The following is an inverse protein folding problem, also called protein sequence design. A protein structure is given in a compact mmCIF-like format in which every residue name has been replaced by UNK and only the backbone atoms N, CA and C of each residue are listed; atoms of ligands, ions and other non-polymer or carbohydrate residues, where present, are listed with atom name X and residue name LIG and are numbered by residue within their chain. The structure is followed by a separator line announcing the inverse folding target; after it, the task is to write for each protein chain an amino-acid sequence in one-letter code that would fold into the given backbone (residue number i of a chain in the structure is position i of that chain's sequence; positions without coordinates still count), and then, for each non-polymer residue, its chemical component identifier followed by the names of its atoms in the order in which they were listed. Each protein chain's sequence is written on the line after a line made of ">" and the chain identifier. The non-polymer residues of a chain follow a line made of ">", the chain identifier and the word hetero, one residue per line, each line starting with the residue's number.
data_IF_483789147569
#
_entry.id   IF_483789147569
#
_cell.length_a   1.000
_cell.length_b   1.000
_cell.length_c   1.000
_cell.angle_alpha   90.00
_cell.angle_beta   90.00
_cell.angle_gamma   90.00
#
_symmetry.space_group_name_H-M   'P 1'
#
loop_
_entity.id
_entity.type
_entity.pdbx_description
1 polymer ?
#
# COMPACT_ATOMS: atom_id res chain seq x y z
N UNK A 1 -6.64 -33.50 25.34
CA UNK A 1 -7.46 -32.41 25.36
C UNK A 1 -6.35 -31.02 24.84
N UNK A 2 -6.73 -30.99 23.39
CA UNK A 2 -5.59 -30.15 23.26
C UNK A 2 -6.43 -28.82 23.39
N UNK A 3 -5.82 -28.20 24.19
CA UNK A 3 -6.57 -26.81 24.49
C UNK A 3 -6.13 -26.00 23.15
N UNK A 4 -7.38 -25.27 22.04
CA UNK A 4 -7.59 -24.86 21.42
C UNK A 4 -7.01 -22.96 21.49
N UNK A 5 -5.45 -23.12 20.94
CA UNK A 5 -5.16 -21.45 21.58
C UNK A 5 -6.09 -20.74 20.96
N UNK A 6 -6.53 -19.77 21.64
CA UNK A 6 -7.64 -18.03 20.81
C UNK A 6 -7.10 -17.61 20.27
N UNK A 7 -7.01 -17.05 19.35
CA UNK A 7 -6.28 -16.15 17.99
C UNK A 7 -6.92 -15.38 18.87
N UNK A 8 -5.87 -14.46 19.34
CA UNK A 8 -5.69 -13.04 19.81
C UNK A 8 -5.09 -11.72 18.73
N UNK A 9 -6.39 -11.97 17.92
CA UNK A 9 -5.81 -11.06 16.57
C UNK A 9 -5.59 -9.57 17.20
N UNK A 10 -4.44 -8.53 16.87
CA UNK A 10 -4.36 -7.36 17.28
C UNK A 10 -5.93 -6.79 17.33
N UNK A 11 -5.93 -6.05 18.13
CA UNK A 11 -7.89 -5.29 18.34
C UNK A 11 -6.88 -3.91 17.81
N UNK A 12 -7.67 -4.33 16.59
CA UNK A 12 -7.68 -2.92 15.55
C UNK A 12 -8.24 -2.11 15.97
N UNK A 13 -7.81 -0.89 16.48
CA UNK A 13 -8.35 0.41 16.75
C UNK A 13 -9.82 1.21 15.94
N UNK A 14 -10.49 1.08 16.16
CA UNK A 14 -11.60 1.64 15.57
C UNK A 14 -11.44 2.96 15.13
N UNK A 15 -11.24 2.90 13.73
CA UNK A 15 -10.99 4.38 13.39
C UNK A 15 -11.95 4.24 11.91
N UNK A 16 -13.20 4.87 12.35
CA UNK A 16 -14.23 4.79 11.73
C UNK A 16 -14.40 6.32 10.48
N UNK A 17 -15.23 5.94 9.50
CA UNK A 17 -15.34 6.73 8.61
C UNK A 17 -15.68 8.39 9.14
N UNK A 18 -16.55 8.64 10.25
CA UNK A 18 -16.58 10.11 11.06
C UNK A 18 -15.46 10.55 11.30
N UNK A 19 -14.74 9.82 11.84
CA UNK A 19 -13.45 10.18 12.71
C UNK A 19 -12.01 10.52 11.53
N UNK A 20 -12.39 10.05 10.61
CA UNK A 20 -11.75 10.30 9.60
C UNK A 20 -12.34 11.47 8.63
N UNK A 21 -13.22 11.78 8.55
CA UNK A 21 -13.64 12.96 8.02
C UNK A 21 -13.48 14.19 9.05
N UNK A 22 -13.44 14.44 10.05
CA UNK A 22 -13.23 15.18 11.08
C UNK A 22 -11.70 15.84 10.71
N UNK A 23 -11.08 14.28 11.30
CA UNK A 23 -9.64 14.50 11.11
C UNK A 23 -8.94 15.26 9.70
N UNK A 24 -9.67 14.97 8.28
CA UNK A 24 -9.01 15.58 7.47
C UNK A 24 -10.40 15.90 6.09
N UNK A 25 -10.72 16.98 6.84
CA UNK A 25 -11.82 17.61 5.88
C UNK A 25 -11.49 18.77 5.01
N UNK A 26 -10.72 18.63 4.80
CA UNK A 26 -10.33 19.33 3.51
C UNK A 26 -8.52 18.92 3.43
N UNK A 27 -8.34 19.77 2.02
CA UNK A 27 -7.23 19.61 1.03
C UNK A 27 -5.60 20.57 1.73
N UNK A 28 -6.29 21.47 2.08
CA UNK A 28 -5.26 22.13 3.39
C UNK A 28 -4.80 21.36 4.41
N UNK A 29 -5.49 20.32 5.10
CA UNK A 29 -5.30 19.95 5.97
C UNK A 29 -4.88 18.77 5.89
N UNK A 30 -5.36 17.75 5.00
CA UNK A 30 -3.91 17.27 4.65
C UNK A 30 -2.99 17.50 4.20
N UNK A 31 -2.99 18.69 2.99
CA UNK A 31 -1.07 19.01 2.66
C UNK A 31 -0.37 19.30 3.74
N UNK A 32 -0.63 19.97 5.03
CA UNK A 32 -0.55 20.20 6.17
C UNK A 32 0.36 18.86 6.91
N UNK A 33 -0.72 17.66 6.79
CA UNK A 33 0.11 16.52 7.56
C UNK A 33 0.81 15.77 6.54
N UNK A 34 0.89 15.96 5.40
CA UNK A 34 1.90 15.51 4.47
C UNK A 34 3.08 16.25 4.93
N UNK A 35 3.01 17.43 4.93
CA UNK A 35 4.28 18.56 5.53
C UNK A 35 4.83 18.09 6.85
N UNK A 36 4.14 18.32 7.85
CA UNK A 36 4.53 17.64 8.76
C UNK A 36 4.97 16.18 9.17
N UNK A 37 4.68 15.40 8.22
CA UNK A 37 4.66 14.03 8.25
C UNK A 37 6.80 13.98 7.54
N UNK A 38 6.75 14.86 6.31
CA UNK A 38 8.17 14.70 5.75
C UNK A 38 9.37 15.70 6.15
N UNK A 39 8.92 16.71 6.86
CA UNK A 39 9.95 17.88 7.30
C UNK A 39 9.08 18.23 8.97
N UNK A 40 10.96 18.71 9.65
CA UNK A 40 10.65 19.39 11.18
C UNK A 40 10.07 20.77 10.73
N UNK A 41 9.60 21.17 12.04
CA UNK A 41 8.74 22.24 12.22
C UNK A 41 9.81 23.66 11.38
N UNK A 42 10.89 23.60 11.51
CA UNK A 42 12.35 24.29 11.24
C UNK A 42 12.95 23.76 10.17
N UNK A 43 13.56 23.84 8.69
CA UNK A 43 13.93 23.12 7.88
C UNK A 43 15.29 24.09 6.83
N UNK A 44 16.39 24.15 7.06
CA UNK A 44 17.25 24.76 6.44
C UNK A 44 17.11 25.14 4.85
N UNK A 45 16.88 26.16 5.08
CA UNK A 45 16.33 26.27 3.52
C UNK A 45 17.54 26.03 2.33
N UNK A 46 17.22 25.11 0.89
CA UNK A 46 18.01 25.25 0.45
C UNK A 46 18.57 26.13 -0.47
N UNK A 47 18.14 27.24 -0.34
CA UNK A 47 18.37 28.53 -1.27
C UNK A 47 19.25 29.50 -0.51
N UNK A 48 18.56 29.75 0.79
CA UNK A 48 19.63 30.70 1.48
C UNK A 48 20.29 30.13 3.09
N UNK A 49 20.12 28.93 3.14
CA UNK A 49 20.97 28.07 3.91
C UNK A 49 20.37 28.47 5.40
N UNK A 50 19.23 29.62 5.85
CA UNK A 50 19.05 29.75 6.76
C UNK A 50 17.78 28.49 7.70
N UNK A 51 17.80 28.52 8.86
CA UNK A 51 17.43 27.49 9.58
C UNK A 51 15.55 28.39 9.74
N UNK A 52 14.58 28.17 8.76
CA UNK A 52 13.60 28.50 8.46
C UNK A 52 12.32 28.18 8.38
N UNK A 53 11.39 28.98 9.29
CA UNK A 53 9.95 28.41 8.96
C UNK A 53 9.54 28.70 7.56
N UNK A 54 8.29 27.48 6.97
CA UNK A 54 8.09 27.78 5.84
C UNK A 54 6.72 27.76 5.90
N UNK A 55 6.00 28.71 5.53
CA UNK A 55 4.51 29.18 5.54
C UNK A 55 3.95 28.92 4.30
N UNK A 56 2.66 28.42 4.46
CA UNK A 56 1.86 27.75 3.60
C UNK A 56 1.47 29.04 2.50
N UNK A 57 1.57 28.53 0.99
CA UNK A 57 1.27 29.80 -0.03
C UNK A 57 -0.15 29.77 -0.45
N UNK A 58 -1.20 30.07 -0.28
CA UNK A 58 -2.44 30.42 -0.67
C UNK A 58 -2.73 30.57 -2.13
N UNK A 59 -3.32 29.19 -2.24
CA UNK A 59 -3.95 28.40 -3.72
C UNK A 59 -2.96 27.50 -4.36
N UNK A 60 -1.87 27.42 -3.51
CA UNK A 60 -0.70 26.44 -3.94
C UNK A 60 -0.31 25.10 -3.24
N UNK A 61 -0.47 23.87 -3.87
CA UNK A 61 -0.02 22.46 -3.09
C UNK A 61 1.81 23.02 -2.46
N UNK A 62 1.97 24.48 -2.04
CA UNK A 62 3.50 24.70 -1.33
C UNK A 62 3.61 25.58 -0.41
N UNK A 63 4.91 25.67 0.20
CA UNK A 63 5.08 26.45 1.57
C UNK A 63 6.40 27.39 1.34
N UNK A 64 6.74 28.79 1.35
CA UNK A 64 7.38 29.09 1.33
C UNK A 64 8.74 29.51 2.39
N UNK A 65 10.09 29.99 2.05
CA UNK A 65 10.53 30.46 3.11
C UNK A 65 10.38 31.80 3.77
N UNK A 66 10.37 31.61 5.03
CA UNK A 66 10.19 33.00 5.82
C UNK A 66 11.43 34.24 5.05
N UNK A 67 12.63 34.05 4.78
CA UNK A 67 13.25 34.73 4.40
C UNK A 67 13.61 34.97 3.09
N UNK A 68 13.50 33.85 2.39
CA UNK A 68 14.18 33.76 1.05
C UNK A 68 12.97 33.62 0.31
N UNK A 69 11.33 33.77 0.53
CA UNK A 69 10.48 32.92 -0.17
C UNK A 69 10.57 31.85 -0.99
N UNK A 70 11.59 31.06 -1.10
CA UNK A 70 11.95 29.97 -1.98
C UNK A 70 10.92 29.18 -1.29
N UNK A 71 10.01 28.10 -2.56
CA UNK A 71 9.15 27.41 -2.27
C UNK A 71 9.56 25.70 -2.23
N UNK A 72 9.22 25.29 -1.44
CA UNK A 72 8.84 23.64 -1.15
C UNK A 72 7.29 22.99 -1.54
N UNK A 73 7.79 21.94 -2.27
CA UNK A 73 6.19 21.17 -2.12
C UNK A 73 6.26 19.78 -1.60
N UNK A 74 5.33 19.77 -0.53
CA UNK A 74 5.74 18.57 0.34
C UNK A 74 5.15 17.26 -0.39
N UNK A 75 4.43 17.72 -1.49
CA UNK A 75 4.24 16.39 -2.70
C UNK A 75 4.87 16.05 -3.18
N UNK A 76 6.09 16.70 -3.53
CA UNK A 76 7.12 16.11 -4.41
C UNK A 76 8.02 14.89 -4.35
N UNK A 77 8.11 14.42 -4.97
CA UNK A 77 8.46 12.50 -4.74
C UNK A 77 7.57 11.72 -3.70
N UNK A 78 6.36 11.83 -3.77
CA UNK A 78 5.26 11.34 -3.50
C UNK A 78 4.14 10.79 -4.64
N UNK A 79 3.26 9.55 -3.92
CA UNK A 79 2.31 9.87 -4.92
C UNK A 79 1.49 10.58 -5.05
N UNK A 80 1.27 11.49 -4.15
CA UNK A 80 0.37 12.74 -4.52
C UNK A 80 1.30 13.77 -5.90
N UNK A 81 2.29 13.66 -6.49
CA UNK A 81 3.23 14.28 -7.04
C UNK A 81 2.65 15.01 -8.25
N UNK A 82 2.40 16.35 -8.74
CA UNK A 82 2.20 16.60 -10.03
C UNK A 82 0.14 15.84 -9.93
N UNK A 83 -0.14 15.63 -8.74
CA UNK A 83 -1.45 15.11 -9.13
C UNK A 83 -2.96 16.65 -8.76
N UNK A 84 -3.48 16.46 -10.03
CA UNK A 84 -4.67 17.44 -10.12
C UNK A 84 -5.83 16.97 -9.30
N UNK A 85 -5.67 15.61 -8.87
CA UNK A 85 -6.79 15.13 -7.72
C UNK A 85 -6.89 15.78 -6.11
N UNK A 86 -8.13 16.04 -5.70
CA UNK A 86 -7.66 16.62 -4.16
C UNK A 86 -7.46 15.44 -3.02
N UNK A 87 -6.32 15.91 -2.31
CA UNK A 87 -5.77 15.41 -1.65
C UNK A 87 -6.78 14.49 -0.83
N UNK A 88 -7.69 14.72 -0.37
CA UNK A 88 -8.93 14.43 0.58
C UNK A 88 -9.52 12.96 -0.16
N UNK A 89 -9.42 12.98 -1.54
CA UNK A 89 -10.00 11.96 -2.42
C UNK A 89 -8.56 10.94 -1.99
N UNK A 90 -6.83 11.27 -2.23
CA UNK A 90 -6.17 10.22 -1.92
C UNK A 90 -6.00 9.60 -0.62
N UNK A 91 -6.50 10.66 0.44
CA UNK A 91 -6.63 10.31 1.93
C UNK A 91 -7.63 9.40 1.88
N UNK A 92 -8.45 9.50 1.65
CA UNK A 92 -9.76 8.72 1.44
C UNK A 92 -9.68 7.37 0.89
N UNK A 93 -9.22 6.88 -0.29
CA UNK A 93 -8.93 5.89 -0.28
C UNK A 93 -7.66 5.42 -0.11
N UNK A 94 -6.61 5.86 0.65
CA UNK A 94 -5.81 5.11 1.38
C UNK A 94 -6.72 4.73 3.21
N UNK A 95 -7.34 5.33 3.54
CA UNK A 95 -8.25 5.12 4.78
C UNK A 95 -9.53 4.00 4.21
N UNK A 96 -9.62 3.68 2.90
CA UNK A 96 -10.79 2.35 2.92
C UNK A 96 -9.94 1.32 2.28
N UNK A 97 -8.46 1.59 2.05
CA UNK A 97 -7.80 0.26 1.82
C UNK A 97 -7.10 -0.33 2.92
N UNK A 98 -6.97 0.50 4.01
CA UNK A 98 -6.49 0.54 5.34
C UNK A 98 -7.76 -0.32 6.11
N UNK A 99 -8.81 -0.06 6.00
CA UNK A 99 -9.59 -0.33 6.51
C UNK A 99 -10.72 -1.94 5.90
N UNK A 100 -9.92 -2.58 4.49
CA UNK A 100 -10.45 -3.41 4.18
C UNK A 100 -9.77 -4.27 3.63
N UNK A 101 -10.11 -5.47 4.16
CA UNK A 101 -9.52 -7.21 4.41
C UNK A 101 -9.36 -7.23 2.99
N UNK A 102 -10.44 -6.99 2.16
CA UNK A 102 -10.72 -7.49 0.56
C UNK A 102 -10.02 -7.33 -0.50
N UNK A 103 -9.54 -6.08 -0.41
CA UNK A 103 -8.90 -4.61 -1.20
C UNK A 103 -10.40 -3.78 -1.43
N UNK A 104 -9.87 -3.04 -2.27
CA UNK A 104 -10.91 -2.62 -3.39
C UNK A 104 -10.68 -1.96 -4.38
N UNK A 105 -11.94 -2.25 -5.34
CA UNK A 105 -12.08 -1.94 -6.84
C UNK A 105 -11.48 -0.60 -7.30
N UNK A 106 -11.10 0.01 -8.50
CA UNK A 106 -11.08 0.34 -9.19
C UNK A 106 -12.83 1.47 -9.08
N UNK A 107 -13.31 0.86 -9.59
CA UNK A 107 -14.84 1.11 -9.79
C UNK A 107 -15.83 1.74 -8.56
N UNK A 108 -15.28 0.96 -7.47
CA UNK A 108 -16.35 1.40 -6.04
C UNK A 108 -15.18 2.97 -6.08
N UNK A 109 -13.92 2.77 -5.83
CA UNK A 109 -13.35 4.50 -5.73
C UNK A 109 -13.66 5.26 -6.56
N UNK A 110 -14.60 4.91 -8.16
CA UNK A 110 -14.47 5.90 -9.01
C UNK A 110 -16.59 6.74 -8.43
N UNK A 111 -16.81 5.32 -8.04
CA UNK A 111 -18.69 5.43 -7.17
C UNK A 111 -18.58 6.33 -6.19
N UNK A 112 -17.67 6.36 -5.17
CA UNK A 112 -17.54 7.01 -3.97
C UNK A 112 -16.56 8.46 -4.27
N UNK A 113 -16.00 8.68 -4.83
CA UNK A 113 -15.21 9.71 -5.19
C UNK A 113 -15.33 10.91 -6.39
N UNK A 114 -16.00 10.43 -7.93
CA UNK A 114 -16.82 10.61 -8.75
C UNK A 114 -15.49 11.29 -9.72
N UNK A 115 -14.20 10.55 -9.47
CA UNK A 115 -13.37 10.48 -10.66
C UNK A 115 -13.81 10.05 -11.83
N UNK A 116 -12.84 9.85 -12.97
CA UNK A 116 -12.80 9.03 -13.82
C UNK A 116 -12.37 7.56 -13.48
N UNK A 117 -12.49 6.50 -14.04
CA UNK A 117 -12.16 5.01 -13.62
C UNK A 117 -10.43 4.99 -14.35
N UNK A 118 -9.88 5.57 -15.15
CA UNK A 118 -8.40 5.77 -15.23
C UNK A 118 -7.86 6.58 -13.99
N UNK A 119 -8.72 7.52 -13.42
CA UNK A 119 -8.13 8.15 -12.34
C UNK A 119 -8.15 6.99 -10.79
N UNK A 120 -8.93 6.70 -11.02
CA UNK A 120 -9.16 6.11 -9.43
C UNK A 120 -8.17 4.65 -9.74
N UNK A 121 -8.52 3.75 -10.81
CA UNK A 121 -7.25 2.64 -11.06
C UNK A 121 -5.80 3.29 -10.79
N UNK A 122 -5.45 4.28 -11.73
CA UNK A 122 -4.02 4.87 -11.04
C UNK A 122 -3.78 5.29 -9.51
N UNK A 123 -4.96 5.81 -9.06
CA UNK A 123 -4.64 5.83 -7.46
C UNK A 123 -4.64 5.03 -6.82
N UNK A 124 -5.00 4.04 -7.19
CA UNK A 124 -5.24 2.77 -6.14
C UNK A 124 -4.16 1.75 -6.67
N UNK A 125 -3.20 1.56 -7.54
CA UNK A 125 -2.19 1.12 -8.17
C UNK A 125 -0.77 1.92 -7.06
N UNK A 126 -0.79 3.10 -6.89
CA UNK A 126 -0.02 4.30 -6.16
C UNK A 126 0.28 3.83 -4.66
N UNK A 127 -1.36 3.54 -4.24
CA UNK A 127 -1.44 3.39 -3.10
C UNK A 127 -1.14 1.98 -2.70
N UNK A 128 -1.07 1.19 -3.81
CA UNK A 128 -0.89 -0.52 -3.61
C UNK A 128 0.49 -0.67 -3.30
N UNK A 129 1.48 0.22 -4.62
CA UNK A 129 2.75 -0.12 -4.55
C UNK A 129 3.56 0.52 -3.26
N UNK A 130 2.78 1.35 -2.43
CA UNK A 130 3.19 2.19 -0.87
C UNK A 130 2.79 1.05 -0.03
N UNK A 131 2.12 -0.07 0.01
CA UNK A 131 1.80 -0.99 1.00
C UNK A 131 2.87 -2.50 0.65
N UNK A 132 3.26 -2.36 0.05
CA UNK A 132 4.45 -3.46 -0.42
C UNK A 132 5.38 -3.80 0.49
N UNK A 133 5.43 -4.71 1.80
CA UNK A 133 6.35 -4.80 2.37
C UNK A 133 7.74 -5.10 2.08
N UNK A 134 8.94 -4.53 2.52
CA UNK A 134 10.10 -5.30 2.22
C UNK A 134 10.18 -6.77 3.20
N UNK A 135 9.73 -7.53 2.29
CA UNK A 135 9.79 -9.11 2.53
C UNK A 135 11.02 -9.63 3.33
N UNK A 136 11.29 -9.47 4.97
CA UNK A 136 12.24 -10.23 5.36
C UNK A 136 11.87 -11.53 5.78
N UNK A 137 12.58 -12.57 5.65
CA UNK A 137 12.56 -14.19 5.47
C UNK A 137 10.85 -14.79 6.38
N UNK A 138 10.61 -15.21 5.79
CA UNK A 138 9.70 -15.97 6.56
C UNK A 138 9.81 -17.44 7.68
N UNK A 139 9.72 -16.86 8.80
CA UNK A 139 10.29 -17.58 9.93
C UNK A 139 9.75 -18.68 11.34
N UNK A 140 8.14 -18.91 10.44
CA UNK A 140 7.19 -19.08 11.41
C UNK A 140 6.94 -20.63 10.71
N UNK A 141 5.62 -21.01 11.30
CA UNK A 141 4.78 -22.03 10.40
C UNK A 141 4.75 -21.93 8.86
N UNK A 142 4.94 -22.25 7.68
CA UNK A 142 5.21 -21.66 6.53
C UNK A 142 4.11 -22.52 5.52
N UNK A 143 2.65 -22.16 5.04
CA UNK A 143 2.32 -22.87 4.66
C UNK A 143 2.56 -22.50 2.97
N UNK A 144 3.01 -23.47 2.23
CA UNK A 144 3.42 -23.10 0.65
C UNK A 144 2.21 -23.84 -0.25
N UNK A 145 1.58 -23.13 -1.22
CA UNK A 145 0.46 -23.68 -2.49
C UNK A 145 0.70 -22.76 -3.47
N UNK A 146 -0.03 -23.82 -4.81
CA UNK A 146 0.29 -23.14 -6.13
C UNK A 146 -1.42 -22.95 -6.03
N UNK A 147 -1.71 -22.10 -7.09
CA UNK A 147 -3.20 -21.52 -7.65
C UNK A 147 -2.82 -21.27 -9.16
N UNK A 148 -3.77 -21.49 -9.95
CA UNK A 148 -3.81 -21.01 -11.70
C UNK A 148 -4.82 -19.86 -11.77
N UNK A 149 -4.51 -19.32 -12.27
CA UNK A 149 -5.34 -18.20 -12.86
C UNK A 149 -5.73 -17.88 -14.55
N UNK A 150 -6.61 -17.97 -14.83
CA UNK A 150 -6.96 -17.45 -16.13
C UNK A 150 -8.40 -17.65 -16.84
N UNK A 151 -8.48 -16.90 -18.12
CA UNK A 151 -9.89 -17.20 -18.34
C UNK A 151 -10.39 -18.83 -18.39
N UNK A 152 -11.92 -18.89 -17.90
CA UNK A 152 -12.38 -20.36 -17.90
C UNK A 152 -12.06 -21.31 -19.52
N UNK A 153 -10.99 -22.33 -19.13
CA UNK A 153 -11.64 -23.16 -20.84
C UNK A 153 -11.93 -24.68 -20.28
N UNK A 154 -12.56 -25.04 -21.73
CA UNK A 154 -12.67 -26.46 -21.53
C UNK A 154 -11.06 -27.12 -21.21
N UNK A 155 -11.12 -28.31 -19.97
CA UNK A 155 -9.84 -29.38 -20.64
C UNK A 155 -9.55 -29.57 -19.24
N UNK A 156 -8.44 -29.83 -19.03
CA UNK A 156 -7.83 -30.82 -18.07
C UNK A 156 -7.70 -29.43 -17.01
N UNK A 157 -7.90 -29.89 -15.79
CA UNK A 157 -7.98 -29.23 -14.87
C UNK A 157 -6.25 -29.18 -13.72
N UNK A 158 -5.72 -28.16 -12.86
CA UNK A 158 -4.80 -28.48 -12.06
C UNK A 158 -3.96 -27.84 -12.62
N UNK A 159 -2.56 -28.90 -12.14
CA UNK A 159 -1.01 -28.18 -12.93
C UNK A 159 -0.84 -29.03 -14.38
N UNK A 160 -1.95 -29.63 -14.89
CA UNK A 160 -1.86 -29.61 -16.33
C UNK A 160 -2.53 -28.91 -17.30
N UNK A 161 -3.28 -28.07 -16.73
CA UNK A 161 -3.98 -26.82 -17.22
C UNK A 161 -3.24 -26.13 -17.89
N UNK A 162 -3.53 -25.88 -19.63
CA UNK A 162 -2.89 -25.28 -20.60
C UNK A 162 -3.10 -23.49 -20.76
N UNK A 163 -2.55 -22.65 -20.47
CA UNK A 163 -2.61 -21.05 -20.93
C UNK A 163 -3.30 -20.61 -19.45
N UNK A 164 -3.45 -21.33 -18.39
CA UNK A 164 -3.42 -20.51 -16.84
C UNK A 164 -2.40 -20.20 -16.35
N UNK A 165 -2.22 -18.97 -15.29
CA UNK A 165 -0.76 -18.04 -15.07
C UNK A 165 -0.96 -19.01 -13.53
N UNK A 166 0.13 -19.43 -13.34
CA UNK A 166 0.24 -20.48 -11.62
C UNK A 166 1.31 -18.83 -11.31
N UNK A 167 0.82 -19.06 -10.18
CA UNK A 167 0.75 -18.34 -8.90
C UNK A 167 1.12 -18.86 -7.72
N UNK A 168 2.44 -18.90 -6.69
CA UNK A 168 2.64 -19.62 -6.00
C UNK A 168 2.31 -18.39 -4.97
N UNK A 169 1.67 -19.26 -3.60
CA UNK A 169 1.43 -18.54 -3.18
C UNK A 169 2.45 -19.37 -1.44
N UNK A 170 3.08 -18.27 -0.48
CA UNK A 170 3.67 -18.18 0.71
C UNK A 170 3.23 -17.69 1.99
N UNK A 171 2.71 -18.53 2.98
CA UNK A 171 1.65 -17.79 4.05
C UNK A 171 2.38 -18.56 5.49
N UNK A 172 2.59 -17.16 5.99
CA UNK A 172 3.07 -17.69 7.25
C UNK A 172 1.63 -17.63 8.28
N UNK A 173 1.85 -18.58 9.20
CA UNK A 173 0.76 -18.51 10.15
C UNK A 173 0.55 -17.39 11.06
N UNK A 174 -0.31 -16.60 10.85
CA UNK A 174 -0.23 -15.59 11.57
C UNK A 174 0.30 -14.50 11.44
N UNK A 175 1.11 -14.37 10.55
CA UNK A 175 2.26 -13.79 9.69
C UNK A 175 2.21 -13.31 8.05
N UNK A 176 2.96 -13.14 7.33
CA UNK A 176 3.50 -12.28 6.02
C UNK A 176 2.62 -13.57 4.99
N UNK A 177 2.32 -12.64 3.70
CA UNK A 177 1.57 -13.64 3.21
C UNK A 177 2.77 -12.81 1.87
N UNK A 178 3.37 -13.90 0.78
CA UNK A 178 3.54 -13.55 -0.10
C UNK A 178 2.83 -14.22 -1.76
N UNK A 179 2.72 -13.99 -2.36
CA UNK A 179 2.32 -14.44 -3.82
C UNK A 179 2.82 -13.81 -5.05
N UNK A 180 3.73 -14.62 -5.65
CA UNK A 180 4.17 -14.45 -6.87
C UNK A 180 4.16 -15.33 -8.30
N UNK A 181 3.99 -14.66 -9.26
CA UNK A 181 3.37 -15.52 -10.53
C UNK A 181 5.18 -16.57 -11.02
N UNK A 182 4.64 -18.03 -11.43
CA UNK A 182 5.55 -18.93 -11.71
C UNK A 182 5.70 -19.34 -12.79
N UNK A 183 6.55 -20.00 -13.83
CA UNK A 183 6.80 -20.59 -15.34
C UNK A 183 6.11 -21.69 -15.11
N UNK A 184 5.71 -22.82 -14.10
CA UNK A 184 5.40 -23.58 -13.81
C UNK A 184 5.47 -24.25 -12.46
N UNK A 185 4.78 -25.36 -11.84
CA UNK A 185 4.25 -25.28 -10.89
C UNK A 185 5.52 -27.12 -10.37
N UNK A 186 6.66 -26.95 -10.62
CA UNK A 186 7.24 -28.10 -10.87
C UNK A 186 8.59 -27.48 -9.71
N UNK A 187 8.81 -29.14 -8.60
CA UNK A 187 9.95 -28.77 -7.82
C UNK A 187 11.04 -27.90 -8.10
N UNK A 188 11.48 -28.33 -9.25
CA UNK A 188 12.69 -27.45 -9.79
C UNK A 188 12.42 -25.91 -9.98
N UNK A 189 11.20 -25.53 -10.06
CA UNK A 189 10.77 -23.88 -10.10
C UNK A 189 10.55 -23.48 -8.54
N UNK A 190 9.83 -24.49 -7.82
CA UNK A 190 9.56 -23.74 -6.28
C UNK A 190 10.17 -23.97 -5.35
N UNK A 191 10.97 -25.03 -5.54
CA UNK A 191 11.77 -25.46 -4.08
C UNK A 191 13.17 -23.88 -4.23
N UNK A 192 13.63 -23.17 -5.73
CA UNK A 192 14.74 -22.44 -5.12
C UNK A 192 14.19 -21.43 -4.61
N UNK A 193 12.78 -21.17 -4.80
CA UNK A 193 12.02 -20.09 -4.33
C UNK A 193 11.82 -20.33 -2.95
N UNK A 194 11.46 -21.49 -2.42
CA UNK A 194 11.00 -21.58 -1.08
C UNK A 194 12.36 -20.99 -0.64
N UNK A 195 13.20 -21.86 -0.90
CA UNK A 195 14.85 -22.10 -0.05
C UNK A 195 15.52 -20.40 0.12
N UNK A 196 14.89 -19.37 -1.00
CA UNK A 196 15.32 -18.05 -0.61
C UNK A 196 14.86 -17.34 0.18
N UNK A 197 13.19 -17.68 0.56
CA UNK A 197 12.37 -16.45 1.16
C UNK A 197 12.16 -17.66 2.34
N UNK A 198 12.27 -18.50 2.79
CA UNK A 198 11.85 -19.54 4.17
C UNK A 198 13.49 -19.63 5.00
N UNK A 199 13.17 -19.37 6.23
CA UNK A 199 14.36 -19.39 6.97
C UNK A 199 14.49 -21.05 7.17
N UNK A 200 15.92 -21.26 7.42
CA UNK A 200 16.35 -23.04 7.59
C UNK A 200 15.61 -23.63 8.56
N UNK A 201 15.04 -22.32 10.25
CA UNK A 201 14.60 -23.04 11.02
C UNK A 201 12.77 -23.16 11.45
N UNK A 202 12.37 -22.54 10.02
CA UNK A 202 10.89 -22.41 9.55
C UNK A 202 10.18 -23.51 9.14
N UNK A 203 9.27 -24.18 10.02
CA UNK A 203 8.17 -25.27 9.29
C UNK A 203 7.82 -25.26 8.12
N UNK A 204 7.54 -25.63 6.64
CA UNK A 204 7.42 -25.83 6.33
C UNK A 204 6.02 -26.94 5.71
#
# INVERSE_FOLDING_TARGET
>A
MTKKRKKIKSPMEKFTLKQFLEMFPNDDVCLDYIRNKKYPKRIDCPKCEKNALFHRVKGRKSYACDFCGYQISPTSNTIFHKSRTPLTNWFYIIYLMAQTRGGISAKQIQRETGVTYKTAWRMCKQVRQCLDENYSPFTGEVEVDESFFGSRRKGKRGRGEEGKIAILGIVERNGKLEARTIPNAKSKTILPIVNENVAIEAMV
#
